data_IF_094325216392
#
_entry.id   IF_094325216392
#
_cell.length_a   1.000
_cell.length_b   1.000
_cell.length_c   1.000
_cell.angle_alpha   90.00
_cell.angle_beta   90.00
_cell.angle_gamma   90.00
#
_symmetry.space_group_name_H-M   'P 1'
#
loop_
_entity.id
_entity.type
_entity.pdbx_description
1 polymer ?
#
# COMPACT_ATOMS: atom_id res chain seq x y z
N UNK A 1 23.78 9.19 -1.87
CA UNK A 1 22.46 9.60 -1.01
C UNK A 1 22.11 10.92 -1.58
N UNK A 2 22.89 12.03 -2.39
CA UNK A 2 22.55 13.48 -3.21
C UNK A 2 21.80 12.95 -4.40
N UNK A 3 21.73 11.86 -4.89
CA UNK A 3 20.73 11.76 -6.49
C UNK A 3 19.97 11.24 -6.13
N UNK A 4 19.32 10.30 -4.85
CA UNK A 4 18.12 9.65 -4.27
C UNK A 4 17.27 10.82 -3.83
N UNK A 5 17.80 11.72 -2.37
CA UNK A 5 16.86 12.27 -1.96
C UNK A 5 17.41 14.07 -2.21
N UNK A 6 16.56 14.93 -3.06
CA UNK A 6 17.11 16.02 -3.52
C UNK A 6 16.37 17.24 -2.99
N UNK A 7 15.68 16.86 -1.30
CA UNK A 7 15.16 18.00 -0.75
C UNK A 7 14.91 17.33 0.61
N UNK A 8 14.06 18.37 1.24
CA UNK A 8 13.90 18.37 2.69
C UNK A 8 12.61 17.85 3.32
N UNK A 9 12.57 17.12 4.14
CA UNK A 9 11.70 16.14 4.94
C UNK A 9 10.28 17.57 5.00
N UNK A 10 9.06 17.61 4.45
CA UNK A 10 8.22 18.90 4.94
C UNK A 10 7.11 18.02 5.69
N UNK A 11 6.40 18.60 6.68
CA UNK A 11 5.35 18.36 7.42
C UNK A 11 4.08 19.33 6.81
N UNK A 12 3.31 18.50 5.40
CA UNK A 12 2.08 18.99 5.52
C UNK A 12 1.05 18.97 6.21
N UNK A 13 0.48 17.78 6.63
CA UNK A 13 -0.50 17.93 7.39
C UNK A 13 -0.30 17.22 8.63
N UNK A 14 -1.08 17.68 9.63
CA UNK A 14 -1.25 16.90 10.64
C UNK A 14 -2.85 17.12 11.42
N UNK A 15 -3.14 15.72 11.64
CA UNK A 15 -4.75 15.73 12.74
C UNK A 15 -5.80 14.31 12.11
N UNK A 16 -4.68 13.26 11.68
CA UNK A 16 -5.01 11.77 11.23
C UNK A 16 -4.84 10.99 12.67
N UNK A 17 -5.63 9.79 13.07
CA UNK A 17 -4.86 9.08 14.44
C UNK A 17 -3.91 8.07 13.63
N UNK A 18 -4.26 7.33 12.56
CA UNK A 18 -3.48 6.32 11.56
C UNK A 18 -3.80 6.83 9.98
N UNK A 19 -2.75 7.63 9.86
CA UNK A 19 -2.84 7.99 7.87
C UNK A 19 -2.19 6.63 7.05
N UNK A 20 -2.66 6.49 6.41
CA UNK A 20 -2.32 5.11 5.65
C UNK A 20 -3.21 5.81 4.18
N UNK A 21 -2.40 4.47 2.79
CA UNK A 21 -2.70 3.79 1.69
C UNK A 21 -2.88 5.74 0.87
N UNK A 22 -1.37 6.25 0.98
CA UNK A 22 -2.14 7.37 0.02
C UNK A 22 -1.77 7.18 -1.44
N UNK A 23 -2.66 7.61 -2.06
CA UNK A 23 -2.53 7.88 -3.84
C UNK A 23 -2.57 9.66 -4.31
N UNK A 24 -1.57 9.70 -5.41
CA UNK A 24 -1.57 10.60 -6.10
C UNK A 24 -2.52 10.38 -6.90
N UNK A 25 -3.11 11.87 -7.19
CA UNK A 25 -4.63 11.84 -8.13
C UNK A 25 -3.81 12.82 -9.24
N UNK A 26 -3.93 12.27 -10.43
CA UNK A 26 -2.75 13.10 -11.84
C UNK A 26 -3.88 14.28 -12.19
N UNK A 27 -5.32 13.86 -12.34
CA UNK A 27 -6.40 15.03 -12.71
C UNK A 27 -6.65 15.95 -12.29
N UNK A 28 -6.61 15.88 -10.89
CA UNK A 28 -7.15 16.53 -9.73
C UNK A 28 -5.69 17.79 -9.19
N UNK A 29 -4.32 17.04 -9.54
CA UNK A 29 -3.30 17.22 -8.90
C UNK A 29 -2.70 17.23 -7.57
N UNK A 30 -3.71 16.10 -6.87
CA UNK A 30 -3.90 16.10 -4.88
C UNK A 30 -3.27 14.60 -4.75
N UNK A 31 -2.99 14.91 -3.39
CA UNK A 31 -2.83 13.44 -2.76
C UNK A 31 -4.24 12.86 -1.82
N UNK A 32 -4.22 11.87 -1.85
CA UNK A 32 -5.49 11.66 -0.80
C UNK A 32 -5.19 10.00 -0.38
N UNK A 33 -5.78 10.16 0.82
CA UNK A 33 -5.54 8.94 1.95
C UNK A 33 -5.96 8.83 2.79
N UNK A 34 -6.11 7.33 3.81
CA UNK A 34 -7.09 7.15 4.68
C UNK A 34 -6.72 7.69 6.12
N UNK A 35 -7.78 7.95 6.99
CA UNK A 35 -7.14 8.24 8.01
C UNK A 35 -8.89 6.92 8.78
N UNK A 36 -7.96 5.80 8.74
CA UNK A 36 -8.51 4.41 9.28
C UNK A 36 -9.75 4.81 10.05
N UNK A 37 -9.04 5.00 11.20
CA UNK A 37 -9.79 4.67 12.79
C UNK A 37 -10.85 6.13 12.74
N UNK A 38 -10.44 6.95 11.79
CA UNK A 38 -11.93 8.22 11.98
C UNK A 38 -12.19 7.57 10.73
N UNK A 39 -12.52 6.65 9.85
CA UNK A 39 -13.27 6.08 8.97
C UNK A 39 -13.58 7.30 8.24
N UNK A 40 -12.09 8.40 7.05
CA UNK A 40 -12.96 9.25 6.46
C UNK A 40 -11.36 8.87 5.98
N UNK A 41 -11.79 9.96 4.71
CA UNK A 41 -10.24 9.87 3.42
C UNK A 41 -10.35 11.36 3.34
N UNK A 42 -9.22 11.80 3.46
CA UNK A 42 -8.51 13.08 3.33
C UNK A 42 -7.66 13.25 2.01
N UNK A 43 -7.87 15.02 1.31
CA UNK A 43 -7.29 15.13 0.43
C UNK A 43 -6.60 16.32 0.74
N UNK A 44 -5.08 16.26 0.22
CA UNK A 44 -4.46 17.61 0.20
C UNK A 44 -4.04 18.29 -1.78
N UNK A 45 -4.01 19.39 -1.68
CA UNK A 45 -3.68 20.13 -2.81
C UNK A 45 -2.52 21.04 -2.50
N UNK A 46 -1.61 20.47 -3.03
CA UNK A 46 -0.14 20.66 -2.99
C UNK A 46 -0.24 22.50 -4.09
N UNK A 47 -0.75 22.51 -4.37
CA UNK A 47 -0.77 24.01 -4.94
C UNK A 47 -1.30 25.28 -4.10
N UNK A 48 -2.21 24.58 -3.08
CA UNK A 48 -3.17 25.79 -2.10
C UNK A 48 -2.60 25.22 -1.00
N UNK A 49 -1.60 24.35 -0.48
CA UNK A 49 -1.38 23.72 0.84
C UNK A 49 -2.68 23.51 1.94
N UNK A 50 -4.09 23.18 1.40
CA UNK A 50 -4.99 23.26 2.08
C UNK A 50 -5.60 21.93 1.47
N UNK A 51 -6.01 20.84 2.91
CA UNK A 51 -6.57 19.96 2.96
C UNK A 51 -8.05 19.68 2.90
N UNK A 52 -8.58 18.79 2.82
CA UNK A 52 -9.89 18.75 2.88
C UNK A 52 -10.53 17.53 3.26
N UNK A 53 -11.65 16.65 4.18
CA UNK A 53 -12.26 15.64 3.39
C UNK A 53 -12.75 15.33 2.60
N UNK A 54 -12.30 14.50 1.48
CA UNK A 54 -12.70 14.17 0.30
C UNK A 54 -14.13 13.37 0.87
N UNK A 55 -13.61 12.51 1.62
CA UNK A 55 -15.15 11.51 1.94
C UNK A 55 -15.26 10.80 3.28
N UNK A 56 -16.42 10.58 4.22
CA UNK A 56 -16.62 10.17 5.48
C UNK A 56 -17.49 8.61 5.46
N UNK A 57 -17.45 8.23 6.65
CA UNK A 57 -18.55 6.78 6.46
C UNK A 57 -17.79 6.24 5.65
N UNK A 58 -16.50 5.78 5.25
CA UNK A 58 -16.03 4.80 3.90
C UNK A 58 -15.72 3.58 4.52
N UNK A 59 -16.08 3.35 5.48
CA UNK A 59 -16.07 1.95 6.08
C UNK A 59 -14.47 1.27 6.27
N UNK A 60 -13.92 2.19 6.62
CA UNK A 60 -12.35 2.26 7.35
C UNK A 60 -11.41 1.95 5.48
N UNK A 61 -11.57 2.56 4.94
CA UNK A 61 -10.37 2.37 3.35
C UNK A 61 -9.49 2.42 4.06
N UNK A 62 -8.58 1.31 3.73
CA UNK A 62 -6.57 1.72 3.83
C UNK A 62 -5.99 1.90 2.21
N UNK A 63 -5.38 0.80 2.17
CA UNK A 63 -4.59 0.85 0.80
C UNK A 63 -5.13 0.98 -0.61
N UNK A 64 -4.79 2.01 -1.40
CA UNK A 64 -5.00 2.46 -2.49
C UNK A 64 -3.86 2.54 -3.71
N UNK A 65 -4.89 2.47 -5.23
CA UNK A 65 -3.55 2.57 -6.33
C UNK A 65 -4.72 3.41 -7.50
N UNK A 66 -4.49 3.60 -8.48
CA UNK A 66 -5.21 3.88 -9.90
C UNK A 66 -4.70 2.91 -10.56
N UNK A 67 -6.34 2.41 -11.70
CA UNK A 67 -5.92 1.94 -12.37
C UNK A 67 -5.63 2.30 -13.42
N UNK A 68 -5.94 1.68 -14.83
CA UNK A 68 -5.64 2.58 -16.44
C UNK A 68 -6.33 3.73 -16.60
N UNK A 69 -7.73 3.45 -16.35
CA UNK A 69 -8.32 4.60 -16.39
C UNK A 69 -8.27 5.62 -15.56
N UNK A 70 -7.51 5.95 -14.47
CA UNK A 70 -7.13 6.30 -13.66
C UNK A 70 -8.30 6.53 -12.08
N UNK A 71 -9.18 5.78 -12.64
CA UNK A 71 -10.09 5.56 -10.85
C UNK A 71 -9.15 4.92 -10.10
N UNK A 72 -9.81 5.27 -9.03
CA UNK A 72 -9.24 4.83 -7.59
C UNK A 72 -9.32 3.46 -7.14
N UNK A 73 -8.67 2.44 -7.02
CA UNK A 73 -8.97 1.58 -6.71
C UNK A 73 -8.45 1.10 -5.05
N UNK A 74 -9.24 0.46 -4.60
CA UNK A 74 -8.78 0.92 -2.69
C UNK A 74 -9.89 -0.05 -2.39
N UNK A 75 -8.61 -0.93 -0.56
CA UNK A 75 -9.41 -2.01 0.03
C UNK A 75 -10.27 -1.17 1.16
N UNK A 76 -11.19 -1.91 1.55
CA UNK A 76 -12.27 -1.84 2.52
C UNK A 76 -12.23 -2.68 3.27
N UNK A 77 -11.67 -2.48 4.50
CA UNK A 77 -11.70 -3.44 6.23
C UNK A 77 -13.17 -3.67 6.10
N UNK A 78 -14.01 -2.54 6.74
CA UNK A 78 -15.16 -2.58 7.06
C UNK A 78 -16.42 -3.32 5.60
N UNK A 79 -16.19 -3.12 5.10
CA UNK A 79 -16.63 -3.67 3.43
C UNK A 79 -16.19 -5.20 3.28
N UNK A 80 -14.84 -5.56 3.88
CA UNK A 80 -14.12 -6.63 3.29
C UNK A 80 -14.28 -6.73 2.06
N UNK A 81 -13.84 -5.69 1.14
CA UNK A 81 -13.50 -5.89 -0.07
C UNK A 81 -12.52 -5.12 -1.17
N UNK A 82 -12.24 -4.92 -2.21
CA UNK A 82 -11.66 -4.43 -3.14
C UNK A 82 -12.86 -3.69 -3.88
N UNK A 83 -12.33 -2.57 -3.65
CA UNK A 83 -13.38 -1.06 -4.49
C UNK A 83 -12.99 -0.44 -5.27
N UNK A 84 -13.71 0.37 -6.29
CA UNK A 84 -13.34 1.12 -7.06
C UNK A 84 -14.14 2.62 -6.86
N UNK A 85 -13.34 3.81 -6.48
CA UNK A 85 -13.90 5.07 -6.45
C UNK A 85 -13.64 5.83 -7.86
N UNK A 86 -14.48 6.16 -8.15
CA UNK A 86 -14.62 7.01 -9.43
C UNK A 86 -15.39 8.26 -8.80
N UNK A 87 -14.85 9.15 -8.48
CA UNK A 87 -15.24 10.88 -7.76
C UNK A 87 -16.01 10.54 -6.78
N UNK A 88 -16.54 9.07 -6.00
CA UNK A 88 -17.10 9.11 -5.12
C UNK A 88 -18.09 8.46 -5.42
N UNK A 89 -18.32 7.96 -6.75
CA UNK A 89 -18.87 6.54 -6.97
C UNK A 89 -18.53 5.38 -7.04
N UNK A 90 -18.63 4.89 -5.01
CA UNK A 90 -17.83 3.54 -4.87
C UNK A 90 -18.40 2.48 -5.03
N UNK A 91 -18.02 1.26 -5.93
CA UNK A 91 -18.46 0.51 -6.50
C UNK A 91 -17.63 -1.15 -6.49
N UNK A 92 -18.07 -2.14 -5.99
CA UNK A 92 -17.06 -3.59 -5.53
C UNK A 92 -16.73 -3.69 -6.98
N UNK A 93 -15.29 -4.12 -6.39
CA UNK A 93 -14.29 -5.03 -7.83
C UNK A 93 -14.60 -6.76 -7.19
N UNK A 94 -14.26 -6.91 -5.74
CA UNK A 94 -14.01 -8.54 -5.29
C UNK A 94 -14.57 -8.31 -3.88
N UNK A 95 -15.37 -8.86 -3.17
CA UNK A 95 -15.55 -8.97 -1.69
C UNK A 95 -15.39 -10.57 -1.49
N UNK A 96 -15.26 -11.67 -2.25
CA UNK A 96 -15.56 -13.09 -1.66
C UNK A 96 -14.59 -13.95 -2.67
N UNK A 97 -14.09 -14.55 -1.63
CA UNK A 97 -13.35 -15.96 -2.17
C UNK A 97 -14.14 -17.36 -1.93
N UNK A 98 -14.69 -17.82 -2.94
CA UNK A 98 -16.07 -18.66 -3.07
C UNK A 98 -17.58 -18.52 -2.46
N UNK A 99 -17.42 -19.20 -0.91
CA UNK A 99 -18.30 -19.16 -0.61
C UNK A 99 -17.98 -18.61 0.85
N UNK A 100 -16.99 -17.43 1.01
CA UNK A 100 -15.93 -16.90 2.29
C UNK A 100 -15.75 -15.49 1.64
N UNK A 101 -16.19 -14.82 2.58
CA UNK A 101 -15.99 -13.41 2.90
C UNK A 101 -14.33 -13.39 2.88
N UNK A 102 -13.92 -12.03 1.98
CA UNK A 102 -12.60 -11.97 2.76
C UNK A 102 -12.18 -11.73 3.94
N UNK A 103 -10.84 -11.55 4.18
CA UNK A 103 -10.70 -11.15 5.68
C UNK A 103 -10.88 -9.56 5.74
N UNK A 104 -9.70 -8.81 5.49
CA UNK A 104 -10.16 -7.14 5.51
C UNK A 104 -8.63 -7.11 4.42
N UNK A 105 -9.23 -6.72 3.36
CA UNK A 105 -8.55 -6.34 2.34
C UNK A 105 -7.53 -5.12 2.26
N UNK A 106 -5.99 -5.04 2.48
CA UNK A 106 -5.04 -4.00 2.99
C UNK A 106 -4.43 -3.07 2.10
N UNK A 107 -3.76 -3.47 1.27
CA UNK A 107 -3.21 -2.53 0.18
C UNK A 107 -3.40 -3.92 -1.27
N UNK A 108 -3.31 -2.98 -1.99
CA UNK A 108 -3.73 -2.80 -3.30
C UNK A 108 -2.65 -2.46 -4.67
N UNK A 109 -2.33 -3.36 -5.82
CA UNK A 109 -1.71 -2.76 -7.06
C UNK A 109 -2.42 -3.05 -7.92
N UNK A 110 -2.54 -2.45 -9.11
CA UNK A 110 -2.83 -3.04 -10.62
C UNK A 110 -1.49 -3.47 -11.40
N UNK A 111 -1.78 -4.21 -12.29
CA UNK A 111 -0.55 -5.15 -13.06
C UNK A 111 -0.77 -4.53 -14.15
N UNK A 112 -0.14 -4.62 -15.48
CA UNK A 112 0.42 -3.96 -16.80
C UNK A 112 -0.99 -4.67 -17.57
N UNK A 113 -1.58 -5.90 -17.21
CA UNK A 113 -2.64 -6.50 -18.25
C UNK A 113 -4.19 -5.88 -17.46
N UNK A 114 -3.97 -5.48 -16.04
CA UNK A 114 -5.24 -4.61 -16.11
C UNK A 114 -5.89 -5.77 -14.77
N UNK A 115 -5.17 -6.77 -14.36
CA UNK A 115 -5.64 -7.46 -13.06
C UNK A 115 -4.83 -6.54 -11.81
N UNK A 116 -5.99 -7.04 -10.71
CA UNK A 116 -5.82 -6.35 -9.66
C UNK A 116 -5.16 -7.48 -8.64
N UNK A 117 -4.02 -7.01 -8.10
CA UNK A 117 -3.79 -7.70 -6.84
C UNK A 117 -3.64 -6.93 -5.62
N UNK A 118 -3.97 -7.84 -4.20
CA UNK A 118 -3.94 -7.53 -3.38
C UNK A 118 -3.94 -8.72 -2.04
N UNK A 119 -3.07 -7.45 -0.96
CA UNK A 119 -3.69 -8.49 0.49
C UNK A 119 -4.72 -8.83 1.53
N UNK A 120 -5.01 -9.60 1.67
CA UNK A 120 -6.10 -10.11 3.08
C UNK A 120 -5.54 -9.99 3.98
N UNK A 121 -4.88 -9.56 4.94
CA UNK A 121 -4.51 -10.06 6.54
C UNK A 121 -5.92 -9.82 7.06
N UNK A 122 -5.84 -10.02 8.43
CA UNK A 122 -6.83 -10.25 9.33
C UNK A 122 -7.70 -8.56 10.22
N UNK A 123 -5.86 -7.66 9.80
CA UNK A 123 -6.31 -6.59 10.82
C UNK A 123 -7.90 -5.35 11.50
N UNK A 124 -8.59 -5.40 10.21
CA UNK A 124 -10.13 -4.88 9.81
C UNK A 124 -10.94 -5.77 10.63
N UNK A 125 -10.85 -7.10 11.65
CA UNK A 125 -11.38 -7.73 12.13
C UNK A 125 -10.89 -8.43 13.23
N UNK A 126 -9.92 -8.57 13.49
CA UNK A 126 -9.25 -8.37 14.61
C UNK A 126 -10.35 -8.28 16.12
N UNK A 127 -10.36 -8.78 17.53
CA UNK A 127 -11.34 -8.38 18.03
C UNK A 127 -10.49 -7.21 18.78
N UNK A 128 -11.14 -6.15 18.96
CA UNK A 128 -11.19 -4.77 19.47
C UNK A 128 -10.61 -3.85 18.68
N UNK A 129 -10.53 -4.33 17.27
CA UNK A 129 -10.04 -3.51 16.18
C UNK A 129 -10.63 -2.29 16.42
N UNK A 130 -9.84 -0.98 15.76
CA UNK A 130 -10.31 0.35 15.23
C UNK A 130 -10.39 0.53 14.11
N UNK A 131 -9.79 -0.25 13.20
CA UNK A 131 -9.62 0.21 11.75
C UNK A 131 -10.51 -1.09 10.88
N UNK A 132 -11.74 -1.52 11.23
CA UNK A 132 -12.80 -2.39 10.81
C UNK A 132 -13.71 -2.57 11.93
N UNK A 133 -14.64 -3.97 11.60
CA UNK A 133 -15.40 -4.46 12.72
C UNK A 133 -15.12 -6.07 12.71
N UNK A 134 -14.99 -6.14 13.79
CA UNK A 134 -14.48 -7.81 14.53
C UNK A 134 -15.54 -8.46 13.82
N UNK A 135 -14.96 -9.48 13.32
CA UNK A 135 -15.72 -10.82 12.61
C UNK A 135 -14.36 -11.94 12.80
N UNK A 136 -14.80 -13.18 11.62
CA UNK A 136 -14.00 -14.32 11.73
C UNK A 136 -13.33 -14.38 10.17
N UNK A 137 -11.93 -14.85 10.58
CA UNK A 137 -11.44 -15.31 9.57
C UNK A 137 -12.37 -16.74 8.51
N UNK A 138 -12.63 -16.61 7.84
CA UNK A 138 -13.95 -17.66 6.92
C UNK A 138 -12.87 -18.79 6.32
N UNK A 139 -11.45 -18.59 5.44
CA UNK A 139 -10.78 -19.60 5.12
C UNK A 139 -9.78 -19.21 5.93
N UNK A 140 -8.72 -20.51 5.27
CA UNK A 140 -7.92 -21.12 6.12
C UNK A 140 -6.06 -20.23 6.09
N UNK A 141 -5.88 -18.98 5.74
CA UNK A 141 -5.04 -17.93 5.56
C UNK A 141 -5.47 -16.72 5.81
N UNK A 142 -3.72 -15.95 5.54
CA UNK A 142 -3.97 -14.61 4.96
C UNK A 142 -3.22 -14.71 3.54
N UNK A 143 -3.79 -14.32 2.38
CA UNK A 143 -3.49 -14.69 1.08
C UNK A 143 -3.34 -13.37 0.68
N UNK A 144 -2.16 -13.61 -0.41
CA UNK A 144 -2.58 -12.16 -1.86
C UNK A 144 -2.86 -12.97 -2.66
N UNK A 145 -3.99 -12.15 -3.11
CA UNK A 145 -4.94 -12.86 -4.13
C UNK A 145 -4.47 -11.64 -5.31
N UNK A 146 -4.77 -12.14 -6.49
CA UNK A 146 -4.72 -11.74 -7.87
C UNK A 146 -6.36 -11.72 -8.84
N UNK A 147 -6.74 -11.02 -8.88
CA UNK A 147 -8.39 -10.65 -9.63
C UNK A 147 -8.48 -10.02 -10.96
N UNK A 148 -8.60 -10.83 -11.73
CA UNK A 148 -9.10 -10.78 -13.36
C UNK A 148 -10.40 -10.51 -13.35
N UNK A 149 -10.46 -8.85 -13.69
CA UNK A 149 -11.85 -8.13 -14.01
C UNK A 149 -12.29 -8.96 -15.58
N UNK A 150 -11.62 -9.43 -16.15
CA UNK A 150 -12.03 -9.71 -17.60
C UNK A 150 -13.07 -11.58 -17.29
N UNK A 151 -12.54 -12.09 -16.69
CA UNK A 151 -12.96 -13.25 -16.48
C UNK A 151 -13.60 -13.43 -15.01
N UNK A 152 -13.44 -12.29 -14.13
CA UNK A 152 -14.33 -12.25 -12.86
C UNK A 152 -13.83 -13.42 -11.77
N UNK A 153 -12.45 -14.32 -12.18
CA UNK A 153 -11.81 -14.52 -11.51
C UNK A 153 -10.68 -14.58 -10.15
N UNK A 154 -11.15 -14.67 -9.31
CA UNK A 154 -10.31 -14.39 -7.82
C UNK A 154 -9.47 -15.93 -7.47
N UNK A 155 -8.14 -15.67 -7.26
CA UNK A 155 -6.98 -16.87 -7.14
C UNK A 155 -6.25 -16.09 -6.11
N UNK A 156 -5.68 -17.13 -5.14
CA UNK A 156 -4.68 -17.02 -4.34
C UNK A 156 -3.29 -16.90 -4.94
N UNK A 157 -2.31 -16.05 -4.98
CA UNK A 157 -0.88 -16.67 -5.29
C UNK A 157 0.15 -16.42 -4.44
N UNK A 158 0.31 -15.97 -3.25
CA UNK A 158 0.83 -16.30 -1.94
C UNK A 158 0.30 -16.35 -1.24
N UNK A 159 0.23 -17.61 -0.66
CA UNK A 159 0.10 -18.82 0.55
C UNK A 159 0.58 -18.52 1.65
N UNK A 160 1.72 -18.65 1.77
CA UNK A 160 2.78 -18.62 2.93
C UNK A 160 3.46 -17.66 3.48
N UNK A 161 2.74 -16.30 3.46
CA UNK A 161 3.00 -15.32 4.66
C UNK A 161 2.20 -15.40 5.58
N UNK A 162 2.28 -14.77 6.85
CA UNK A 162 1.69 -14.75 8.18
C UNK A 162 0.15 -13.88 8.21
N UNK A 163 1.12 -12.37 7.41
CA UNK A 163 0.50 -11.14 7.96
C UNK A 163 0.76 -10.14 6.61
N UNK A 164 0.60 -10.41 5.59
CA UNK A 164 1.13 -9.69 4.38
C UNK A 164 -0.16 -8.52 4.13
N UNK A 165 0.88 -7.37 3.82
CA UNK A 165 0.49 -6.20 4.23
C UNK A 165 0.66 -5.58 3.07
N UNK A 166 1.70 -4.60 2.69
CA UNK A 166 1.90 -3.47 1.81
C UNK A 166 2.71 -4.92 0.73
N UNK A 167 2.21 -4.20 -1.00
CA UNK A 167 2.56 -5.32 -2.31
C UNK A 167 2.95 -3.81 -3.52
N UNK A 168 3.73 -4.75 -4.47
CA UNK A 168 4.26 -3.82 -4.95
C UNK A 168 5.06 -4.63 -6.59
N UNK A 169 4.80 -4.31 -7.65
CA UNK A 169 5.78 -5.39 -8.63
C UNK A 169 6.97 -4.46 -8.55
N UNK A 170 8.43 -5.57 -9.43
CA UNK A 170 9.42 -4.54 -9.77
C UNK A 170 8.95 -3.80 -11.20
N UNK A 171 9.79 -3.04 -11.74
CA UNK A 171 9.31 -2.31 -12.90
C UNK A 171 8.95 -3.43 -13.89
N UNK A 172 8.67 -4.27 -14.19
CA UNK A 172 8.81 -5.42 -15.56
C UNK A 172 7.68 -5.91 -15.18
N UNK A 173 7.59 -6.21 -13.94
CA UNK A 173 6.44 -6.86 -13.36
C UNK A 173 6.81 -8.72 -13.33
N UNK A 174 7.63 -8.81 -13.44
CA UNK A 174 8.80 -9.85 -12.84
C UNK A 174 8.58 -11.04 -11.32
N UNK A 175 8.85 -9.93 -10.77
CA UNK A 175 8.72 -9.83 -9.30
C UNK A 175 7.47 -9.16 -8.50
N UNK A 176 7.12 -9.92 -7.63
CA UNK A 176 6.08 -9.05 -6.61
C UNK A 176 6.75 -9.15 -5.31
N UNK A 177 6.70 -7.67 -4.81
CA UNK A 177 6.99 -7.60 -3.43
C UNK A 177 5.99 -7.82 -2.59
N UNK A 178 6.16 -8.30 -1.50
CA UNK A 178 5.36 -8.59 -0.61
C UNK A 178 5.38 -8.04 1.15
N UNK A 179 5.43 -7.51 2.02
CA UNK A 179 5.58 -7.27 3.33
C UNK A 179 4.92 -8.76 4.35
N UNK A 180 5.66 -9.30 5.54
CA UNK A 180 4.90 -10.06 6.56
C UNK A 180 4.88 -8.78 7.30
N UNK A 181 4.13 -8.22 8.16
CA UNK A 181 3.91 -7.49 9.15
C UNK A 181 3.56 -8.09 10.82
N UNK A 182 3.69 -9.59 10.60
CA UNK A 182 3.21 -10.70 11.28
C UNK A 182 4.24 -10.83 12.83
N UNK A 183 5.72 -10.29 12.40
CA UNK A 183 6.58 -10.39 13.43
C UNK A 183 6.99 -11.75 14.36
N UNK A 184 7.73 -10.83 15.34
CA UNK A 184 7.72 -12.14 16.54
C UNK A 184 6.57 -12.19 17.59
N UNK A 185 5.89 -11.99 17.27
CA UNK A 185 4.61 -11.96 18.35
C UNK A 185 4.06 -13.97 17.36
N UNK A 186 4.35 -14.33 15.91
CA UNK A 186 3.67 -14.78 15.29
C UNK A 186 4.88 -15.98 15.27
N UNK A 187 6.15 -15.59 15.85
CA UNK A 187 7.41 -16.60 15.61
C UNK A 187 7.95 -16.70 13.80
N UNK A 188 7.67 -14.93 13.43
CA UNK A 188 8.61 -15.05 11.89
C UNK A 188 8.63 -13.76 12.05
N UNK A 189 10.03 -13.20 11.38
CA UNK A 189 10.61 -12.14 11.15
C UNK A 189 9.78 -11.14 10.68
N UNK A 190 9.85 -9.50 10.96
CA UNK A 190 9.73 -8.65 9.91
C UNK A 190 10.36 -8.56 8.56
N UNK A 191 9.79 -8.78 7.90
CA UNK A 191 10.42 -8.76 6.05
C UNK A 191 9.75 -8.48 5.22
N UNK A 192 10.34 -8.28 3.88
CA UNK A 192 9.78 -7.93 2.45
C UNK A 192 10.13 -9.36 1.94
N UNK A 193 9.10 -9.66 1.31
CA UNK A 193 9.32 -11.33 0.31
C UNK A 193 9.57 -11.38 -0.83
N UNK A 194 9.90 -11.31 -1.95
CA UNK A 194 10.31 -11.27 -2.90
C UNK A 194 9.63 -12.94 -3.89
N UNK A 195 8.66 -12.52 -4.60
CA UNK A 195 8.06 -13.53 -5.53
C UNK A 195 8.29 -13.66 -7.04
N UNK A 196 8.84 -14.51 -7.91
CA UNK A 196 8.89 -14.61 -9.29
C UNK A 196 7.43 -14.67 -9.84
N UNK A 197 6.98 -13.98 -10.77
CA UNK A 197 5.76 -13.79 -11.47
C UNK A 197 5.90 -14.21 -12.43
N UNK A 198 5.18 -15.24 -13.00
CA UNK A 198 5.14 -15.56 -14.64
C UNK A 198 3.81 -15.96 -14.74
N UNK A 199 2.91 -15.80 -15.71
CA UNK A 199 1.75 -16.10 -16.32
C UNK A 199 0.66 -15.63 -15.03
N UNK A 200 0.87 -15.00 -14.53
CA UNK A 200 -0.05 -14.10 -13.12
C UNK A 200 -0.17 -15.45 -12.34
N UNK A 201 0.87 -15.86 -11.67
CA UNK A 201 1.12 -16.52 -11.22
C UNK A 201 2.33 -16.44 -10.12
N UNK A 202 2.20 -16.79 -8.73
CA UNK A 202 3.82 -16.56 -8.16
C UNK A 202 4.49 -18.06 -8.13
N UNK A 203 5.75 -18.02 -8.22
CA UNK A 203 6.57 -18.64 -7.90
C UNK A 203 7.28 -19.12 -6.43
N UNK A 204 8.20 -19.98 -6.01
CA UNK A 204 8.29 -20.07 -4.48
C UNK A 204 8.87 -18.49 -4.29
N UNK A 205 8.44 -18.19 -3.03
CA UNK A 205 9.23 -16.88 -2.14
C UNK A 205 10.27 -16.81 -1.80
N UNK A 206 11.26 -15.52 -1.82
CA UNK A 206 12.42 -15.45 -0.81
C UNK A 206 12.60 -14.25 -0.19
N UNK A 207 13.20 -14.43 0.80
CA UNK A 207 13.39 -13.20 1.67
C UNK A 207 14.26 -11.88 1.19
N UNK A 208 13.55 -11.51 0.36
CA UNK A 208 14.31 -9.65 -0.41
C UNK A 208 15.15 -9.25 0.73
N UNK A 209 14.06 -8.56 1.89
CA UNK A 209 15.05 -7.91 3.35
C UNK A 209 14.09 -8.68 4.22
N UNK A 210 15.44 -8.78 5.43
CA UNK A 210 14.45 -8.85 6.68
C UNK A 210 14.78 -7.21 8.05
N UNK A 211 13.90 -6.82 8.57
CA UNK A 211 13.68 -5.85 9.21
C UNK A 211 14.01 -5.61 11.04
N UNK A 212 14.78 -5.15 11.65
CA UNK A 212 14.67 -5.01 13.01
C UNK A 212 13.16 -5.13 13.31
N UNK A 213 13.51 -5.92 14.91
CA UNK A 213 11.99 -5.97 15.43
C UNK A 213 11.04 -4.81 15.81
N UNK A 214 11.92 -3.56 15.93
CA UNK A 214 10.54 -2.17 15.59
C UNK A 214 10.27 -1.54 14.50
N UNK A 215 10.90 -1.65 13.68
CA UNK A 215 11.35 -1.64 12.21
C UNK A 215 10.46 -2.35 10.98
N UNK A 216 8.67 -2.98 11.14
CA UNK A 216 8.34 -3.32 10.61
C UNK A 216 7.87 -2.40 9.06
N UNK A 217 8.09 -3.59 7.91
CA UNK A 217 7.48 -2.61 6.64
C UNK A 217 6.44 -2.87 6.68
N UNK A 218 5.05 -1.92 6.31
CA UNK A 218 3.98 -1.94 5.81
C UNK A 218 3.63 -1.25 4.79
N UNK A 219 3.82 -0.41 4.02
CA UNK A 219 3.74 -0.20 2.72
C UNK A 219 4.95 0.52 2.53
N UNK A 220 4.82 0.29 1.08
CA UNK A 220 6.36 0.47 0.06
C UNK A 220 6.17 0.78 -1.44
N UNK A 221 6.72 1.49 -2.31
CA UNK A 221 6.77 1.56 -3.31
C UNK A 221 7.85 0.89 -4.47
N UNK A 222 7.89 0.92 -5.65
CA UNK A 222 9.15 0.40 -6.31
C UNK A 222 9.01 1.36 -7.39
N UNK A 223 10.62 2.04 -7.54
CA UNK A 223 10.84 3.15 -8.48
C UNK A 223 11.13 2.66 -9.75
N UNK A 224 10.85 3.34 -10.73
CA UNK A 224 11.80 3.43 -12.29
C UNK A 224 13.00 2.08 -12.03
N UNK A 225 14.45 1.81 -11.31
CA UNK A 225 15.21 1.81 -11.28
C UNK A 225 14.94 0.33 -10.43
N UNK A 226 13.99 0.18 -10.03
CA UNK A 226 13.92 -1.73 -9.33
C UNK A 226 14.04 -1.15 -7.82
N UNK A 227 14.33 -0.03 -7.45
CA UNK A 227 14.74 0.31 -5.84
C UNK A 227 13.13 0.31 -5.10
N UNK A 228 13.65 -0.24 -4.12
CA UNK A 228 12.01 -0.79 -2.95
C UNK A 228 12.41 0.50 -1.87
N UNK A 229 11.41 1.81 -1.88
CA UNK A 229 10.99 2.21 -1.11
C UNK A 229 10.47 2.22 0.00
N UNK A 230 10.29 2.06 0.92
CA UNK A 230 9.80 1.57 2.11
C UNK A 230 9.53 2.21 3.47
N UNK A 231 8.31 1.94 4.07
CA UNK A 231 8.28 2.05 5.31
C UNK A 231 9.04 1.46 6.29
N UNK A 232 9.43 1.76 7.45
CA UNK A 232 10.67 0.89 7.90
C UNK A 232 10.41 1.87 9.79
N UNK A 233 9.52 1.08 10.89
CA UNK A 233 9.63 2.00 11.90
C UNK A 233 8.85 3.52 11.55
N UNK A 234 9.88 4.14 12.55
CA UNK A 234 9.97 5.62 12.43
C UNK A 234 10.98 5.78 11.20
N UNK A 235 11.06 5.66 10.22
CA UNK A 235 11.75 6.26 8.68
C UNK A 235 11.21 4.98 7.53
N UNK A 236 12.27 6.24 6.40
CA UNK A 236 11.92 5.38 5.02
C UNK A 236 12.91 4.77 4.87
N UNK A 237 13.03 3.78 4.42
CA UNK A 237 14.31 3.19 3.77
C UNK A 237 14.29 2.70 2.15
N UNK A 238 15.30 3.22 1.70
CA UNK A 238 15.42 2.45 0.36
C UNK A 238 16.36 1.53 -0.23
N UNK A 239 15.79 0.25 -0.34
CA UNK A 239 17.00 -0.86 -0.86
C UNK A 239 16.97 -0.97 -2.86
N UNK A 240 18.48 -0.90 -3.36
CA UNK A 240 18.80 -1.45 -4.55
C UNK A 240 18.05 -3.02 -4.56
N UNK A 241 18.12 -3.05 -5.42
CA UNK A 241 17.11 -4.43 -6.48
C UNK A 241 17.81 -5.78 -6.02
N UNK A 242 18.82 -5.73 -5.60
CA UNK A 242 19.81 -6.70 -4.69
C UNK A 242 19.71 -6.87 -3.15
N UNK A 243 18.51 -5.75 -2.29
CA UNK A 243 18.58 -5.67 -1.21
C UNK A 243 19.30 -4.99 -0.10
N UNK A 244 20.45 -4.69 -0.99
CA UNK A 244 21.29 -3.28 -0.25
C UNK A 244 20.93 -2.26 0.17
N UNK A 245 20.87 -1.76 1.27
CA UNK A 245 20.42 -0.17 2.09
C UNK A 245 21.44 0.67 1.66
N UNK A 246 20.56 1.47 0.41
CA UNK A 246 21.30 2.77 -0.51
C UNK A 246 20.72 4.15 0.78
N UNK A 247 19.72 4.34 1.29
CA UNK A 247 19.52 5.51 2.00
C UNK A 247 18.10 5.17 2.94
N UNK A 248 18.19 6.00 4.16
CA UNK A 248 17.31 5.66 5.73
C UNK A 248 16.86 7.22 5.82
N UNK A 249 15.56 7.77 5.74
CA UNK A 249 15.09 9.22 5.98
C UNK A 249 14.73 8.86 7.34
N UNK A 250 14.84 9.43 8.47
CA UNK A 250 14.25 9.06 9.75
C UNK A 250 12.92 10.62 9.62
N UNK A 251 11.77 10.15 10.56
CA UNK A 251 10.75 10.68 10.47
C UNK A 251 10.54 11.01 12.02
N UNK A 252 9.46 11.83 11.64
CA UNK A 252 9.38 11.89 14.43
C UNK A 252 8.26 10.55 14.42
N UNK A 253 7.65 10.32 13.29
CA UNK A 253 6.91 9.54 13.46
C UNK A 253 6.97 8.16 12.88
N UNK A 254 6.16 6.83 13.26
CA UNK A 254 5.87 6.02 12.56
C UNK A 254 5.03 6.11 11.36
N UNK A 255 5.91 5.92 9.90
CA UNK A 255 5.29 5.75 8.99
C UNK A 255 4.77 4.39 8.34
N UNK A 256 3.27 4.39 7.79
CA UNK A 256 3.06 3.19 7.55
C UNK A 256 2.84 3.22 6.16
N UNK A 257 3.11 3.97 4.70
CA UNK A 257 3.37 3.98 3.92
C UNK A 257 3.69 5.45 2.75
N UNK A 258 3.67 5.13 1.32
CA UNK A 258 4.11 6.08 0.83
C UNK A 258 3.70 6.09 -0.72
N UNK A 259 3.25 7.15 -1.17
CA UNK A 259 2.91 7.19 -3.36
C UNK A 259 4.00 7.92 -3.22
N UNK A 260 4.66 8.14 -5.02
CA UNK A 260 5.04 8.92 -5.74
C UNK A 260 4.09 9.89 -6.20
N UNK A 261 4.47 10.96 -6.71
CA UNK A 261 3.34 12.16 -6.64
C UNK A 261 3.88 13.54 -7.61
N UNK A 262 2.99 14.60 -7.30
CA UNK A 262 3.55 15.59 -7.51
C UNK A 262 3.39 15.81 -9.46
N UNK A 263 3.57 17.22 -10.04
CA UNK A 263 3.68 17.27 -11.29
C UNK A 263 4.92 16.68 -12.46
N UNK A 264 5.51 16.38 -11.65
CA UNK A 264 6.83 15.44 -12.72
C UNK A 264 7.00 14.14 -11.82
N UNK A 265 6.26 13.43 -10.69
CA UNK A 265 6.13 12.62 -10.40
C UNK A 265 7.73 12.26 -9.03
N UNK A 266 8.39 13.08 -9.24
CA UNK A 266 9.63 12.96 -8.00
C UNK A 266 8.97 13.72 -6.61
N UNK A 267 7.82 13.92 -5.73
CA UNK A 267 7.35 14.30 -5.03
C UNK A 267 7.31 12.95 -4.33
N UNK A 268 7.83 12.45 -2.83
CA UNK A 268 7.40 10.89 -2.00
C UNK A 268 6.27 11.82 -1.51
N UNK A 269 5.27 10.88 -1.48
CA UNK A 269 4.06 11.71 -0.14
C UNK A 269 4.47 10.50 0.65
N UNK A 270 4.29 11.13 1.94
CA UNK A 270 4.18 9.86 3.06
C UNK A 270 3.68 10.02 4.22
N UNK A 271 2.64 8.65 4.53
CA UNK A 271 1.61 8.80 5.27
C UNK A 271 2.42 8.31 6.58
N UNK A 272 2.55 9.00 7.30
CA UNK A 272 2.80 8.39 9.22
C UNK A 272 1.91 9.21 9.98
N UNK A 273 1.92 7.67 10.99
CA UNK A 273 0.69 8.51 12.35
C UNK A 273 -0.47 9.10 12.18
N UNK A 274 -0.21 10.64 12.49
CA UNK A 274 -0.84 11.74 12.94
C UNK A 274 -0.85 12.60 11.71
N UNK A 275 0.21 12.45 10.58
CA UNK A 275 0.76 13.52 9.60
C UNK A 275 0.99 12.97 8.33
N UNK A 276 0.68 13.46 6.92
CA UNK A 276 1.21 13.23 5.99
C UNK A 276 2.29 14.43 5.90
N UNK A 277 3.53 14.02 5.32
CA UNK A 277 5.11 14.27 4.90
C UNK A 277 4.76 14.46 3.85
N UNK A 278 5.87 15.14 2.30
CA UNK A 278 6.59 15.01 1.71
C UNK A 278 8.37 15.37 1.76
N UNK A 279 8.80 14.44 0.47
CA UNK A 279 9.97 14.51 0.16
C UNK A 279 10.76 14.51 -1.32
N UNK A 280 11.41 15.64 -1.48
CA UNK A 280 11.63 15.60 -2.89
C UNK A 280 12.88 14.67 -3.54
N UNK A 281 12.53 13.78 -4.07
CA UNK A 281 12.96 12.90 -4.86
C UNK A 281 14.09 12.96 -6.00
N UNK A 282 15.25 12.34 -6.25
CA UNK A 282 15.63 12.41 -8.29
C UNK A 282 15.21 10.82 -8.73
N UNK A 283 14.27 10.39 -8.12
CA UNK A 283 13.37 9.30 -9.46
C UNK A 283 12.32 9.44 -8.80
N UNK A 284 11.44 8.05 -9.71
CA UNK A 284 9.82 8.57 -9.62
C UNK A 284 9.44 6.74 -9.66
N UNK A 285 8.13 6.30 -9.45
CA UNK A 285 7.87 5.10 -9.89
C UNK A 285 7.47 4.84 -11.29
N UNK A 286 6.69 3.83 -11.29
CA UNK A 286 6.37 3.31 -12.81
C UNK A 286 5.56 3.75 -13.35
N UNK A 287 4.49 3.93 -12.49
CA UNK A 287 3.08 4.74 -13.16
C UNK A 287 3.41 5.69 -13.86
N UNK A 288 4.25 6.54 -13.85
CA UNK A 288 5.25 7.71 -14.18
C UNK A 288 5.30 7.66 -15.75
N UNK A 289 5.47 6.31 -16.26
CA UNK A 289 6.20 5.74 -17.81
C UNK A 289 5.12 4.32 -18.72
N UNK A 290 4.77 4.32 -18.28
CA UNK A 290 2.61 3.71 -18.62
C UNK A 290 2.05 4.77 -19.15
#
# INVERSE_FOLDING_TARGET
>A
MDELITGTLEKLFEGTVWAEGPVWIPESQTVRWSDIPNNRILEFNPATGATREYATAVEYTNGRTLDHDGDVVQCSHGRRRVERDDDGDVTPIVDSFGEYRLNSPNDVVVAADGTVWFTDPPYGILPGTVEGHEGEQEYGGCYVFRFDPATEELKPVVTDLVHPNGLAFSPDESLLYVSDTAGAAHGVPFRIAAYPVEEGACGAGTTFVELEEDRASDGFRVDVEGRVWTSAGASVRVYAPDGSLLAAVELPERVSNLCFGGPDGHDLYITATTSLYRLRTGTRDTVWTR
#
